data_IF_527304697061
#
_entry.id   IF_527304697061
#
_cell.length_a   1.000
_cell.length_b   1.000
_cell.length_c   1.000
_cell.angle_alpha   90.00
_cell.angle_beta   90.00
_cell.angle_gamma   90.00
#
_symmetry.space_group_name_H-M   'P 1'
#
loop_
_entity.id
_entity.type
_entity.pdbx_description
1 polymer ?
#
# COMPACT_ATOMS: atom_id res chain seq x y z
N UNK A 1 -32.36 11.31 -41.12
CA UNK A 1 -32.64 11.60 -40.32
C UNK A 1 -31.25 10.51 -39.35
N UNK A 2 -31.33 11.18 -38.53
CA UNK A 2 -29.98 10.55 -37.70
C UNK A 2 -30.28 9.38 -37.01
N UNK A 3 -29.31 8.02 -36.78
CA UNK A 3 -29.54 6.88 -35.95
C UNK A 3 -28.26 7.52 -34.93
N UNK A 4 -28.64 8.18 -33.83
CA UNK A 4 -27.85 8.73 -32.84
C UNK A 4 -27.16 7.03 -32.44
N UNK A 5 -26.18 6.43 -32.38
CA UNK A 5 -25.45 5.05 -31.86
C UNK A 5 -24.82 5.56 -30.77
N UNK A 6 -25.83 4.80 -29.74
CA UNK A 6 -25.70 4.71 -28.19
C UNK A 6 -24.20 4.05 -27.94
N UNK A 7 -23.24 4.43 -27.54
CA UNK A 7 -21.84 3.94 -27.19
C UNK A 7 -22.30 4.07 -25.43
N UNK A 8 -23.44 3.01 -25.47
CA UNK A 8 -23.09 2.74 -23.95
C UNK A 8 -21.75 2.46 -23.84
N UNK A 9 -20.89 3.33 -23.15
CA UNK A 9 -19.67 3.59 -22.38
C UNK A 9 -19.52 2.31 -21.50
N UNK A 10 -18.97 1.03 -21.84
CA UNK A 10 -18.49 0.33 -20.85
C UNK A 10 -17.37 0.67 -20.05
N UNK A 11 -18.24 1.58 -19.10
CA UNK A 11 -17.09 1.42 -17.97
C UNK A 11 -17.71 0.34 -17.03
N UNK A 12 -16.59 -0.70 -17.86
CA UNK A 12 -16.17 -2.07 -16.54
C UNK A 12 -15.61 -1.30 -15.55
N UNK A 13 -16.61 -1.58 -14.67
CA UNK A 13 -16.00 -1.35 -13.08
C UNK A 13 -14.82 -2.40 -13.52
N UNK A 14 -13.45 -1.88 -13.76
CA UNK A 14 -12.76 -2.81 -13.48
C UNK A 14 -12.52 -2.74 -11.57
N UNK A 15 -13.10 -3.45 -10.91
CA UNK A 15 -12.93 -3.68 -9.75
C UNK A 15 -11.66 -5.15 -10.27
N UNK A 16 -10.59 -4.29 -10.26
CA UNK A 16 -9.58 -5.38 -10.33
C UNK A 16 -9.53 -5.84 -8.36
N UNK A 17 -10.31 -7.24 -8.22
CA UNK A 17 -10.17 -7.72 -7.48
C UNK A 17 -8.90 -8.26 -7.71
N UNK A 18 -7.62 -8.06 -7.11
CA UNK A 18 -6.49 -8.19 -6.87
C UNK A 18 -6.85 -10.05 -6.67
N UNK A 19 -6.74 -10.93 -7.58
CA UNK A 19 -7.06 -12.30 -7.08
C UNK A 19 -5.35 -12.53 -6.79
N UNK A 20 -4.75 -12.56 -5.56
CA UNK A 20 -4.10 -12.50 -5.07
C UNK A 20 -3.12 -13.83 -5.38
N UNK A 21 -2.52 -13.89 -6.27
CA UNK A 21 -1.31 -14.89 -7.20
C UNK A 21 -0.35 -14.75 -6.70
N UNK A 22 0.37 -15.67 -6.33
CA UNK A 22 1.99 -15.64 -6.11
C UNK A 22 2.30 -15.39 -4.73
N UNK A 23 2.94 -16.87 -3.99
CA UNK A 23 3.29 -17.21 -2.82
C UNK A 23 2.57 -16.56 -1.56
N UNK A 24 2.96 -17.60 -0.96
CA UNK A 24 1.84 -17.16 0.61
C UNK A 24 2.65 -16.24 1.33
N UNK A 25 2.62 -14.98 1.03
CA UNK A 25 2.75 -13.99 1.52
C UNK A 25 1.47 -13.21 2.05
N UNK A 26 1.05 -13.05 4.17
CA UNK A 26 0.00 -12.69 4.24
C UNK A 26 0.12 -11.55 4.23
N UNK A 27 -1.48 -11.60 4.10
CA UNK A 27 -2.11 -10.41 3.74
C UNK A 27 -1.84 -9.19 4.39
N UNK A 28 -1.39 -8.71 5.49
CA UNK A 28 -0.40 -7.75 5.87
C UNK A 28 1.11 -7.77 5.47
N UNK A 29 1.37 -8.88 5.70
CA UNK A 29 2.94 -8.66 4.69
C UNK A 29 3.07 -7.75 3.55
N UNK A 30 2.38 -8.54 2.56
CA UNK A 30 1.91 -7.91 1.12
C UNK A 30 1.47 -6.53 1.01
N UNK A 31 0.96 -5.92 2.19
CA UNK A 31 0.04 -4.73 2.53
C UNK A 31 1.73 -3.66 2.91
N UNK A 32 2.55 -4.13 4.12
CA UNK A 32 3.17 -3.88 4.37
C UNK A 32 4.42 -3.29 3.19
N UNK A 33 4.85 -4.30 2.51
CA UNK A 33 5.83 -3.79 1.86
C UNK A 33 5.25 -2.98 1.01
N UNK A 34 3.67 -3.05 0.11
CA UNK A 34 3.61 -1.92 -0.66
C UNK A 34 3.51 -0.68 0.18
N UNK A 35 2.66 -0.07 1.43
CA UNK A 35 3.09 0.74 1.99
C UNK A 35 4.59 1.31 2.29
N UNK A 36 5.45 0.39 2.11
CA UNK A 36 6.94 0.62 2.69
C UNK A 36 7.55 0.92 1.25
N UNK A 37 7.01 0.31 0.12
CA UNK A 37 7.22 1.23 -1.01
C UNK A 37 6.36 2.46 -1.47
N UNK A 38 5.13 2.61 -1.32
CA UNK A 38 4.36 3.83 -1.59
C UNK A 38 5.29 5.22 -0.59
N UNK A 39 5.60 4.54 0.51
CA UNK A 39 6.17 5.76 1.51
C UNK A 39 7.37 6.34 0.82
N UNK A 40 8.43 5.37 0.87
CA UNK A 40 9.89 5.68 0.18
C UNK A 40 9.62 5.76 -1.23
N UNK A 41 9.32 5.56 -2.09
CA UNK A 41 8.64 6.45 -3.39
C UNK A 41 8.15 8.27 -2.57
N UNK A 42 6.82 8.27 -2.01
CA UNK A 42 7.21 9.59 -1.58
C UNK A 42 8.37 10.50 -1.04
N UNK A 43 9.14 9.43 -0.52
CA UNK A 43 10.40 10.65 -0.48
C UNK A 43 11.24 10.33 -1.56
N UNK A 44 11.09 9.88 -2.34
CA UNK A 44 12.14 9.09 -3.66
C UNK A 44 13.11 8.70 -3.95
N UNK A 45 12.69 7.34 -3.17
CA UNK A 45 13.45 6.75 -2.93
C UNK A 45 13.28 5.36 -2.63
N UNK A 46 13.25 4.07 -2.87
CA UNK A 46 12.76 2.88 -2.79
C UNK A 46 13.20 1.83 -1.32
N UNK A 47 11.59 0.88 -1.69
CA UNK A 47 11.81 0.24 -0.13
C UNK A 47 12.56 -0.80 -0.05
N UNK A 48 13.69 -0.99 0.72
CA UNK A 48 14.54 -1.99 1.11
C UNK A 48 14.31 -2.84 1.82
N UNK A 49 13.73 -3.00 3.52
CA UNK A 49 13.72 -3.82 4.41
C UNK A 49 12.47 -3.16 5.28
N UNK A 50 12.05 -3.84 6.34
CA UNK A 50 11.25 -3.42 7.43
C UNK A 50 12.37 -4.09 9.01
N UNK A 51 12.39 -2.76 9.80
CA UNK A 51 13.43 -2.94 11.07
C UNK A 51 12.36 -3.40 12.11
N UNK A 52 12.01 -4.34 12.84
CA UNK A 52 11.33 -4.76 13.78
C UNK A 52 12.04 -4.29 15.35
N UNK A 53 12.82 -4.04 15.05
CA UNK A 53 13.57 -3.11 16.48
C UNK A 53 13.15 -1.61 16.99
N UNK A 54 12.77 -0.81 15.13
CA UNK A 54 12.46 0.38 15.44
C UNK A 54 11.26 0.32 14.94
N UNK A 55 10.06 -0.32 14.26
CA UNK A 55 9.16 -0.33 13.71
C UNK A 55 9.08 0.22 12.36
N UNK A 56 10.18 0.56 12.05
CA UNK A 56 10.38 1.60 10.82
C UNK A 56 10.03 0.58 9.72
N UNK A 57 9.98 0.82 8.29
CA UNK A 57 10.28 0.70 6.94
C UNK A 57 12.05 1.57 6.92
N UNK A 58 12.14 0.90 5.85
CA UNK A 58 13.54 1.31 5.78
C UNK A 58 13.95 1.33 4.16
N UNK A 59 13.91 2.71 3.86
CA UNK A 59 14.75 3.02 2.37
C UNK A 59 15.62 2.64 1.89
N UNK A 60 15.91 2.69 0.55
CA UNK A 60 17.26 2.18 -0.20
C UNK A 60 18.08 3.15 0.32
N UNK A 61 17.89 4.42 0.81
CA UNK A 61 19.05 5.76 0.90
C UNK A 61 19.44 5.85 2.30
N UNK A 62 18.17 5.28 3.22
CA UNK A 62 18.37 5.05 4.45
C UNK A 62 18.05 5.96 5.44
N UNK A 63 16.51 6.42 4.87
CA UNK A 63 15.56 7.29 5.51
C UNK A 63 14.84 5.91 6.30
N UNK A 64 13.99 6.25 7.34
CA UNK A 64 13.64 5.10 8.24
C UNK A 64 11.88 5.65 8.86
N UNK A 65 10.97 5.87 7.90
CA UNK A 65 9.84 6.34 8.10
C UNK A 65 9.50 5.35 8.52
N UNK A 66 8.43 5.78 10.25
CA UNK A 66 7.78 4.79 10.84
C UNK A 66 6.26 4.14 9.95
N UNK A 67 6.04 2.82 10.88
CA UNK A 67 4.94 2.29 10.73
C UNK A 67 3.94 3.15 11.17
N UNK A 68 2.45 3.59 10.73
CA UNK A 68 1.15 3.30 11.50
C UNK A 68 1.03 3.12 12.87
N UNK A 69 0.83 3.72 13.72
CA UNK A 69 0.17 3.50 14.68
C UNK A 69 -0.36 2.68 15.10
N UNK A 70 -0.16 1.04 15.99
CA UNK A 70 -0.46 0.02 16.11
C UNK A 70 -0.66 -1.27 15.17
N UNK A 71 0.56 -0.94 14.43
CA UNK A 71 1.01 -1.61 13.19
C UNK A 71 2.15 -2.69 13.63
N UNK A 72 2.20 -2.23 14.34
CA UNK A 72 4.31 -3.20 15.12
C UNK A 72 3.66 -2.73 16.78
N UNK A 73 3.82 -3.47 16.82
CA UNK A 73 3.91 -4.08 18.93
C UNK A 73 4.69 -4.90 19.16
N UNK A 74 5.78 -4.27 20.26
CA UNK A 74 7.52 -4.91 20.66
C UNK A 74 7.82 -5.06 19.52
N UNK A 75 8.24 -4.69 18.38
CA UNK A 75 8.76 -4.95 17.06
C UNK A 75 7.85 -6.23 16.27
N UNK A 76 7.04 -6.81 16.63
CA UNK A 76 6.32 -7.94 15.60
C UNK A 76 5.19 -7.18 15.05
N UNK A 77 4.78 -7.43 13.53
CA UNK A 77 3.71 -7.10 13.62
C UNK A 77 2.51 -8.09 13.00
N UNK A 78 2.10 -8.58 14.25
CA UNK A 78 0.90 -9.81 14.15
C UNK A 78 -0.07 -9.22 13.16
N UNK A 79 -0.36 -10.08 12.07
CA UNK A 79 -1.41 -9.69 11.47
C UNK A 79 -3.01 -10.24 11.96
N UNK A 80 -3.70 -9.19 12.29
CA UNK A 80 -5.25 -9.16 12.66
C UNK A 80 -5.92 -8.38 11.94
N UNK A 81 -6.82 -8.40 11.76
CA UNK A 81 -7.93 -7.75 11.43
C UNK A 81 -7.57 -5.91 11.46
N UNK A 82 -7.73 -5.37 12.61
CA UNK A 82 -7.11 -4.27 12.49
C UNK A 82 -6.09 -3.82 12.07
N UNK A 83 -4.79 -4.75 11.99
CA UNK A 83 -3.38 -4.20 11.39
C UNK A 83 -3.51 -4.16 10.59
N UNK A 84 -4.24 -5.39 9.88
CA UNK A 84 -4.66 -5.48 8.08
C UNK A 84 -5.32 -3.81 7.69
N UNK A 85 -6.28 -3.83 8.24
CA UNK A 85 -7.35 -2.26 8.07
C UNK A 85 -6.39 -1.15 7.92
N UNK A 86 -5.01 -1.02 9.41
CA UNK A 86 -4.16 0.26 9.21
C UNK A 86 -3.26 0.10 8.31
N UNK A 87 -2.92 -0.82 7.60
CA UNK A 87 -1.98 -1.17 6.67
C UNK A 87 -2.41 -0.76 5.51
N UNK A 88 -3.93 -1.27 4.77
CA UNK A 88 -4.20 -0.95 4.07
C UNK A 88 -4.72 0.85 3.95
N UNK A 89 -5.15 1.18 4.69
CA UNK A 89 -5.29 2.31 5.10
C UNK A 89 -4.37 3.44 4.86
N UNK A 90 -3.11 3.32 5.60
CA UNK A 90 -1.72 3.77 5.36
C UNK A 90 -1.14 3.66 3.39
N UNK A 91 -1.74 2.58 2.75
CA UNK A 91 -1.18 2.54 1.61
C UNK A 91 -2.39 3.45 0.79
N UNK A 92 -3.34 3.70 1.05
CA UNK A 92 -4.20 4.68 0.53
C UNK A 92 -3.48 5.92 0.46
N UNK A 93 -3.30 6.30 2.32
CA UNK A 93 -3.37 7.71 1.94
C UNK A 93 -1.74 7.88 1.72
N UNK A 94 -0.98 6.72 1.39
CA UNK A 94 0.48 7.27 0.46
C UNK A 94 0.08 7.67 -1.13
N UNK A 95 -0.96 6.61 -1.72
CA UNK A 95 -1.32 7.32 -2.70
C UNK A 95 -1.55 8.66 -3.16
N UNK A 96 -2.95 9.08 -2.07
CA UNK A 96 -3.49 10.55 -2.22
C UNK A 96 -2.64 11.36 -1.51
N UNK A 97 -1.20 11.44 -1.24
CA UNK A 97 0.23 12.38 -0.62
C UNK A 97 0.42 12.22 -2.10
N UNK A 98 0.89 10.85 -2.61
CA UNK A 98 1.34 11.04 -4.01
C UNK A 98 1.07 11.85 -4.64
N UNK A 99 -0.50 11.73 -5.54
CA UNK A 99 -1.06 12.63 -6.06
C UNK A 99 -1.53 13.90 -5.80
N UNK A 100 -1.42 14.60 -4.81
CA UNK A 100 -1.71 15.37 -4.58
C UNK A 100 -0.19 16.60 -4.34
N UNK A 101 1.23 16.13 -4.29
CA UNK A 101 2.19 16.47 -4.12
C UNK A 101 2.91 16.71 -5.74
N UNK A 102 2.53 15.97 -6.74
CA UNK A 102 2.34 16.23 -8.29
C UNK A 102 1.70 16.90 -9.25
#
# INVERSE_FOLDING_TARGET
MKLVVFAVVLILPAVLSAESGTQHISTCEGYLIQGGDAECGLLGTSYSTYDPKDCTVVCEDGQRPKLPKGVCLNGEVTCTPDVEQRLEGWNLQNQEDYITSH
#
